data_IF_008068593842
#
_entry.id   IF_008068593842
#
_cell.length_a   1.000
_cell.length_b   1.000
_cell.length_c   1.000
_cell.angle_alpha   90.00
_cell.angle_beta   90.00
_cell.angle_gamma   90.00
#
_symmetry.space_group_name_H-M   'P 1'
#
loop_
_entity.id
_entity.type
_entity.pdbx_description
1 polymer ?
#
# COMPACT_ATOMS: atom_id res chain seq x y z
N UNK A 1 -4.89 -22.43 12.60
CA UNK A 1 -4.65 -21.57 13.73
C UNK A 1 -5.76 -20.75 14.21
N UNK A 2 -6.22 -20.95 15.70
CA UNK A 2 -7.32 -20.26 16.19
C UNK A 2 -6.63 -19.01 17.31
N UNK A 3 -6.63 -17.54 16.90
CA UNK A 3 -6.47 -16.53 18.13
C UNK A 3 -7.44 -16.33 18.55
N UNK A 4 -7.83 -15.39 20.05
CA UNK A 4 -8.68 -15.03 20.28
C UNK A 4 -7.26 -13.69 20.83
N UNK A 5 -8.16 -12.50 20.40
CA UNK A 5 -7.50 -10.98 21.29
C UNK A 5 -8.20 -10.86 21.99
N UNK A 6 -7.64 -10.86 23.13
CA UNK A 6 -8.99 -9.95 24.80
C UNK A 6 -8.01 -8.58 25.32
N UNK A 7 -9.36 -8.01 25.65
CA UNK A 7 -9.22 -6.85 26.45
C UNK A 7 -8.37 -5.46 25.85
N UNK A 8 -8.40 -5.40 24.46
CA UNK A 8 -7.93 -4.53 23.58
C UNK A 8 -8.43 -3.55 23.19
N UNK A 9 -8.50 -2.06 22.61
CA UNK A 9 -9.34 -0.89 22.35
C UNK A 9 -9.66 -1.79 20.73
N UNK A 10 -10.81 -2.10 20.50
CA UNK A 10 -10.84 -2.54 19.42
C UNK A 10 -11.40 -1.10 18.42
N UNK A 11 -10.73 -0.68 17.28
CA UNK A 11 -10.88 0.04 16.18
C UNK A 11 -11.31 -0.26 14.46
N UNK A 12 -12.39 -0.82 14.64
CA UNK A 12 -13.14 -1.45 13.25
C UNK A 12 -12.85 -1.33 12.29
N UNK A 13 -12.92 0.24 12.07
CA UNK A 13 -12.67 0.99 10.71
C UNK A 13 -14.04 0.65 9.94
N UNK A 14 -15.05 0.70 10.48
CA UNK A 14 -16.65 0.51 9.92
C UNK A 14 -17.51 1.24 10.43
N UNK A 15 -17.49 1.77 11.15
CA UNK A 15 -18.42 2.95 11.63
C UNK A 15 -19.01 3.84 11.02
N UNK A 16 -20.65 3.80 10.98
CA UNK A 16 -21.06 4.99 10.08
C UNK A 16 -20.69 6.49 11.12
N UNK A 17 -21.86 7.29 10.69
CA UNK A 17 -21.83 8.43 10.96
C UNK A 17 -22.36 8.60 12.24
N UNK A 18 -21.74 9.05 13.50
CA UNK A 18 -22.78 9.41 14.76
C UNK A 18 -22.35 8.25 15.45
N UNK A 19 -21.72 6.81 14.75
CA UNK A 19 -21.39 5.71 15.74
C UNK A 19 -20.14 6.01 16.44
N UNK A 20 -19.98 5.05 17.54
CA UNK A 20 -18.32 5.05 18.36
C UNK A 20 -17.34 4.49 17.37
N UNK A 21 -16.37 5.13 17.44
CA UNK A 21 -15.65 4.83 16.07
C UNK A 21 -14.52 3.39 16.89
N UNK A 22 -14.34 3.72 18.39
CA UNK A 22 -13.75 2.58 18.86
C UNK A 22 -14.12 1.88 20.57
N UNK A 23 -14.02 0.99 20.87
CA UNK A 23 -14.59 0.24 22.12
C UNK A 23 -13.82 -1.01 22.28
N UNK A 24 -13.67 -0.69 24.06
CA UNK A 24 -13.19 -2.07 24.97
C UNK A 24 -13.31 -3.36 24.06
N UNK A 25 -12.68 -4.75 23.86
CA UNK A 25 -13.30 -5.80 23.19
C UNK A 25 -12.83 -6.92 23.30
N UNK A 26 -12.94 -7.62 22.41
CA UNK A 26 -12.65 -9.09 21.87
C UNK A 26 -12.84 -9.02 20.45
N UNK A 27 -11.77 -9.64 19.98
CA UNK A 27 -11.52 -10.46 18.79
C UNK A 27 -11.21 -11.95 18.51
N UNK A 28 -12.24 -12.92 18.11
CA UNK A 28 -11.64 -13.87 17.71
C UNK A 28 -11.36 -14.51 16.14
N UNK A 29 -10.27 -14.97 15.91
CA UNK A 29 -9.95 -15.23 14.16
C UNK A 29 -9.76 -16.57 14.79
N UNK A 30 -10.32 -17.35 13.39
CA UNK A 30 -10.53 -18.91 13.31
C UNK A 30 -10.39 -19.48 11.41
N UNK A 31 -8.88 -20.05 11.25
CA UNK A 31 -8.26 -19.89 10.13
C UNK A 31 -7.66 -18.82 9.87
N UNK A 32 -8.39 -17.81 8.27
CA UNK A 32 -7.58 -16.86 7.53
C UNK A 32 -8.56 -15.81 8.07
N UNK A 33 -10.11 -15.80 8.85
CA UNK A 33 -10.75 -14.81 9.21
C UNK A 33 -10.97 -14.89 10.26
N UNK A 34 -11.92 -13.30 10.65
CA UNK A 34 -11.94 -13.13 11.70
C UNK A 34 -13.40 -13.94 12.09
N UNK A 35 -13.53 -14.22 13.05
CA UNK A 35 -14.84 -14.92 13.66
C UNK A 35 -15.91 -14.40 14.22
N UNK A 36 -15.56 -13.73 15.10
CA UNK A 36 -15.99 -12.44 15.87
C UNK A 36 -15.57 -11.30 16.46
N UNK A 37 -16.33 -10.22 16.67
CA UNK A 37 -15.48 -8.58 17.06
C UNK A 37 -16.88 -8.52 18.31
N UNK A 38 -16.67 -8.40 19.43
CA UNK A 38 -17.94 -8.21 20.49
C UNK A 38 -16.54 -7.49 21.96
N UNK A 39 -18.02 -7.00 22.30
CA UNK A 39 -17.83 -6.38 23.59
C UNK A 39 -18.08 -7.43 24.73
N UNK A 40 -18.61 -8.52 24.12
CA UNK A 40 -19.14 -9.22 25.24
C UNK A 40 -17.58 -10.53 25.67
N UNK A 41 -17.43 -10.69 26.69
CA UNK A 41 -16.49 -11.49 27.40
C UNK A 41 -17.17 -12.95 27.49
N UNK A 42 -18.09 -13.09 27.57
CA UNK A 42 -18.93 -14.85 27.35
C UNK A 42 -18.26 -15.09 25.68
N UNK A 43 -18.62 -14.17 24.52
CA UNK A 43 -18.22 -14.33 23.77
C UNK A 43 -17.07 -15.10 23.29
N UNK A 44 -15.92 -14.62 23.90
CA UNK A 44 -14.46 -14.68 24.13
C UNK A 44 -14.57 -16.03 24.84
N UNK A 45 -14.99 -16.16 25.92
CA UNK A 45 -14.81 -17.35 26.72
C UNK A 45 -15.14 -18.70 26.32
N UNK A 46 -16.81 -18.45 25.36
CA UNK A 46 -16.88 -19.36 24.42
C UNK A 46 -16.22 -19.75 23.57
N UNK A 47 -15.40 -19.06 22.55
CA UNK A 47 -14.32 -18.97 21.54
C UNK A 47 -13.36 -20.12 22.10
N UNK A 48 -12.80 -19.47 23.33
CA UNK A 48 -11.38 -20.36 24.01
C UNK A 48 -12.51 -22.18 24.48
N UNK A 49 -13.69 -22.37 24.81
CA UNK A 49 -13.89 -23.35 25.23
C UNK A 49 -14.02 -24.35 23.94
N UNK A 50 -14.73 -23.56 22.95
CA UNK A 50 -14.35 -24.61 21.83
C UNK A 50 -13.72 -24.84 21.06
N UNK A 51 -12.25 -24.29 21.38
CA UNK A 51 -10.86 -24.10 20.72
C UNK A 51 -9.70 -24.46 21.63
N UNK A 52 -10.42 -25.18 22.69
CA UNK A 52 -9.12 -25.44 23.98
C UNK A 52 -7.83 -26.24 23.66
N UNK A 53 -7.84 -26.90 22.68
CA UNK A 53 -6.24 -27.13 22.03
C UNK A 53 -5.67 -26.77 21.10
N UNK A 54 -6.29 -25.88 20.50
CA UNK A 54 -5.32 -24.88 19.44
C UNK A 54 -5.43 -23.51 19.10
N UNK A 55 -6.07 -22.66 20.40
CA UNK A 55 -6.04 -20.99 20.44
C UNK A 55 -5.10 -20.69 21.10
N UNK A 56 -4.27 -19.89 20.15
CA UNK A 56 -3.22 -18.69 20.70
C UNK A 56 -4.26 -17.67 21.43
N UNK A 57 -3.81 -17.35 22.92
CA UNK A 57 -4.19 -16.23 23.14
C UNK A 57 -3.32 -15.04 23.24
N UNK A 58 -3.81 -13.66 22.68
CA UNK A 58 -2.84 -12.24 23.15
C UNK A 58 -3.82 -11.11 23.57
N UNK A 59 -3.13 -11.09 24.89
CA UNK A 59 -3.89 -9.93 25.57
C UNK A 59 -3.04 -8.60 24.93
N UNK A 60 -4.57 -7.77 24.77
CA UNK A 60 -4.01 -6.51 23.94
C UNK A 60 -4.30 -5.42 25.04
N UNK A 61 -4.17 -5.36 26.51
CA UNK A 61 -4.22 -4.38 27.48
C UNK A 61 -3.26 -3.71 27.00
N UNK A 62 -4.07 -2.33 27.66
CA UNK A 62 -3.53 -1.02 27.27
C UNK A 62 -2.79 -0.97 25.68
N UNK A 63 -3.31 -1.45 24.44
CA UNK A 63 -3.07 -1.59 22.81
C UNK A 63 -4.28 -1.59 22.43
N UNK A 64 -4.39 -0.57 21.10
CA UNK A 64 -5.44 -0.90 20.05
C UNK A 64 -5.49 -2.06 19.27
N UNK A 65 -6.22 -2.55 18.53
CA UNK A 65 -6.50 -3.50 18.13
C UNK A 65 -7.22 -2.59 16.55
N UNK A 66 -6.60 -3.39 15.34
CA UNK A 66 -6.65 -2.14 14.37
C UNK A 66 -6.85 -2.80 13.12
N UNK A 67 -7.24 -2.77 11.99
CA UNK A 67 -6.87 -3.78 10.80
C UNK A 67 -5.18 -2.80 10.55
N UNK A 68 -4.83 -4.07 9.98
CA UNK A 68 -3.08 -3.42 8.99
C UNK A 68 -3.44 -2.49 7.98
N UNK A 69 -2.52 -2.21 7.38
CA UNK A 69 -2.66 -0.71 6.54
C UNK A 69 -2.14 -1.46 5.33
N UNK A 70 -2.63 -0.56 4.29
CA UNK A 70 -2.66 -1.45 2.89
C UNK A 70 -1.45 0.12 2.21
N UNK A 71 -0.71 -0.10 1.59
CA UNK A 71 0.08 0.65 0.99
C UNK A 71 -0.39 0.29 -0.60
N UNK A 72 -0.79 1.14 -1.21
CA UNK A 72 -1.46 1.11 -2.36
C UNK A 72 -0.86 1.57 -3.43
N UNK A 73 0.60 1.80 -3.73
CA UNK A 73 1.40 1.91 -4.32
C UNK A 73 3.05 2.07 -3.93
N UNK A 74 4.17 1.22 -4.39
CA UNK A 74 5.12 1.07 -4.49
C UNK A 74 5.78 0.34 -5.44
N UNK A 75 7.61 0.86 -4.98
CA UNK A 75 8.28 -0.14 -5.94
C UNK A 75 9.62 -0.79 -4.56
N UNK A 76 8.51 -1.73 -4.14
CA UNK A 76 9.33 -2.13 -3.02
C UNK A 76 10.84 -2.65 -2.99
N UNK A 77 10.93 -3.31 -4.01
CA UNK A 77 12.80 -3.64 -4.28
C UNK A 77 13.66 -2.14 -4.28
N UNK A 78 13.12 -1.32 -4.51
CA UNK A 78 13.37 -0.35 -4.66
C UNK A 78 14.18 0.01 -2.95
N UNK A 79 13.88 -0.68 -2.01
CA UNK A 79 14.47 -0.87 -0.78
C UNK A 79 16.39 -1.00 -1.06
N UNK A 80 16.70 -1.48 -1.89
CA UNK A 80 17.94 -1.39 -2.17
C UNK A 80 18.95 -0.48 -2.61
N UNK A 81 17.87 1.15 -3.01
CA UNK A 81 18.63 2.21 -3.80
C UNK A 81 18.56 3.06 -2.76
N UNK A 82 17.46 2.81 -1.49
CA UNK A 82 17.15 3.68 -0.35
C UNK A 82 18.57 4.73 -0.39
N UNK A 83 18.24 5.87 -0.44
CA UNK A 83 19.38 7.45 -0.15
C UNK A 83 20.77 7.05 -1.24
N UNK A 84 20.49 6.33 -2.41
CA UNK A 84 21.29 6.99 -3.76
C UNK A 84 21.66 8.28 -4.74
N UNK A 85 20.28 8.89 -4.44
CA UNK A 85 20.06 9.75 -5.04
C UNK A 85 19.13 10.59 -4.36
N UNK A 86 19.69 11.85 -3.39
CA UNK A 86 18.46 12.61 -3.48
C UNK A 86 18.84 14.38 -3.80
N UNK A 87 17.64 15.45 -3.69
CA UNK A 87 17.95 16.70 -3.93
C UNK A 87 18.05 16.94 -5.44
N UNK A 88 17.62 15.62 -6.26
CA UNK A 88 17.64 16.46 -7.79
C UNK A 88 16.10 16.32 -8.29
N UNK A 89 15.61 16.99 -10.06
CA UNK A 89 14.40 16.72 -10.37
C UNK A 89 14.40 15.30 -11.11
N UNK A 90 12.98 14.89 -11.11
CA UNK A 90 12.74 13.31 -11.11
C UNK A 90 12.94 12.93 -12.60
N UNK A 91 13.20 13.64 -13.67
CA UNK A 91 13.90 13.00 -14.86
C UNK A 91 15.33 12.67 -14.87
N UNK A 92 16.29 13.63 -13.83
CA UNK A 92 17.62 13.61 -14.07
C UNK A 92 17.69 12.23 -12.75
N UNK A 93 16.87 12.30 -11.63
CA UNK A 93 16.97 11.41 -10.77
C UNK A 93 16.49 10.29 -11.54
N UNK A 94 15.85 9.94 -12.58
CA UNK A 94 15.77 9.05 -13.75
C UNK A 94 16.95 8.23 -14.00
N UNK A 95 17.10 9.45 -14.74
CA UNK A 95 17.98 8.73 -15.83
C UNK A 95 19.49 8.66 -15.42
N UNK A 96 20.00 9.29 -14.56
CA UNK A 96 21.50 9.56 -14.51
C UNK A 96 21.63 8.61 -13.30
N UNK A 97 20.99 8.61 -12.17
CA UNK A 97 20.82 7.90 -10.88
C UNK A 97 20.52 6.31 -10.72
N UNK A 98 18.96 6.47 -10.80
CA UNK A 98 18.20 5.45 -10.73
C UNK A 98 18.43 4.19 -12.31
N UNK A 99 18.19 4.68 -12.96
CA UNK A 99 18.19 3.52 -14.07
C UNK A 99 19.14 2.83 -14.44
N UNK A 100 20.50 3.45 -14.46
CA UNK A 100 21.55 2.55 -14.70
C UNK A 100 21.89 2.24 -13.39
N UNK A 101 21.75 2.11 -12.25
CA UNK A 101 21.61 0.94 -11.39
C UNK A 101 20.53 0.22 -11.69
N UNK A 102 19.59 0.28 -11.59
CA UNK A 102 18.30 -0.51 -11.67
C UNK A 102 18.63 -1.50 -12.72
N UNK A 103 19.28 -1.43 -13.99
CA UNK A 103 19.56 -2.22 -15.39
C UNK A 103 20.55 -3.06 -14.97
N UNK A 104 21.11 -2.97 -13.62
CA UNK A 104 21.93 -3.94 -13.25
C UNK A 104 21.63 -5.11 -12.39
N UNK A 105 20.45 -4.82 -11.92
CA UNK A 105 19.76 -5.48 -11.41
C UNK A 105 18.64 -6.65 -11.85
N UNK A 106 19.02 -7.67 -11.38
CA UNK A 106 17.87 -9.12 -11.78
C UNK A 106 17.21 -9.73 -10.28
N UNK A 107 16.99 -10.71 -11.20
CA UNK A 107 16.26 -12.10 -9.89
C UNK A 107 16.58 -11.69 -8.50
N UNK A 108 17.29 -11.80 -8.31
CA UNK A 108 18.35 -11.97 -7.01
C UNK A 108 18.38 -10.41 -5.82
N UNK A 109 18.67 -9.59 -6.56
CA UNK A 109 18.51 -8.44 -6.47
C UNK A 109 17.04 -7.83 -6.04
N UNK A 110 16.03 -8.09 -7.11
CA UNK A 110 14.67 -7.23 -6.74
C UNK A 110 14.30 -8.52 -5.40
N UNK A 111 14.72 -9.87 -5.30
CA UNK A 111 13.96 -10.18 -4.59
C UNK A 111 14.73 -10.12 -3.26
N UNK A 112 15.97 -9.91 -2.81
CA UNK A 112 16.67 -9.27 -1.54
C UNK A 112 15.85 -7.71 -1.14
N UNK A 113 15.79 -6.82 -2.60
CA UNK A 113 15.11 -5.33 -2.11
C UNK A 113 13.71 -5.50 -1.60
N UNK A 114 12.87 -6.65 -2.50
CA UNK A 114 11.41 -6.73 -1.78
C UNK A 114 11.18 -7.25 -0.23
N UNK A 115 11.90 -8.22 0.07
CA UNK A 115 12.85 -8.80 1.50
C UNK A 115 12.55 -7.62 2.48
N UNK A 116 14.02 -6.74 1.97
CA UNK A 116 14.13 -6.14 2.89
C UNK A 116 12.65 -4.58 3.14
N UNK A 117 12.34 -4.36 2.46
CA UNK A 117 10.71 -3.13 1.94
C UNK A 117 9.62 -3.90 2.92
N UNK A 118 9.52 -5.64 2.85
CA UNK A 118 8.24 -5.74 3.19
C UNK A 118 8.66 -6.11 4.56
N UNK A 119 9.76 -6.38 4.70
CA UNK A 119 10.42 -6.54 6.46
C UNK A 119 10.23 -5.43 7.24
N UNK A 120 10.09 -4.16 6.46
CA UNK A 120 9.51 -2.67 6.63
C UNK A 120 8.39 -2.25 7.14
N UNK A 121 7.65 -2.78 6.20
CA UNK A 121 6.92 -2.96 6.32
C UNK A 121 5.92 -3.63 7.45
N UNK A 122 5.88 -4.60 7.62
CA UNK A 122 5.36 -5.56 8.43
C UNK A 122 5.59 -5.31 9.84
N UNK A 123 6.73 -4.66 10.14
CA UNK A 123 7.19 -4.18 11.39
C UNK A 123 6.80 -2.90 11.78
N UNK A 124 6.26 -1.93 10.35
CA UNK A 124 5.34 -1.14 10.37
C UNK A 124 3.86 -1.00 10.77
N UNK A 125 3.54 -2.36 10.80
CA UNK A 125 1.76 -2.72 10.01
C UNK A 125 1.10 -2.66 9.56
N UNK A 126 2.03 -2.72 7.98
CA UNK A 126 1.55 -2.87 6.81
C UNK A 126 1.45 -3.92 6.49
N UNK A 127 0.10 -4.74 5.85
CA UNK A 127 -0.04 -5.98 6.04
C UNK A 127 -0.58 -6.29 4.46
N UNK A 128 -0.79 -5.53 3.67
CA UNK A 128 -0.61 -5.66 2.12
C UNK A 128 -0.17 -4.53 1.81
N UNK A 129 0.30 -4.66 0.29
CA UNK A 129 1.14 -3.30 -0.63
C UNK A 129 0.29 -3.91 -1.62
N UNK A 130 0.71 -2.86 -2.59
CA UNK A 130 0.62 -2.81 -4.00
C UNK A 130 1.27 -2.66 -4.62
N UNK A 131 2.55 -3.19 -5.42
CA UNK A 131 3.63 -3.70 -6.18
C UNK A 131 3.41 -2.99 -7.52
N UNK A 132 4.54 -2.61 -8.16
CA UNK A 132 4.76 -1.90 -9.64
C UNK A 132 6.35 -2.28 -10.06
N UNK A 133 6.80 -3.54 -9.94
CA UNK A 133 8.33 -3.88 -10.21
C UNK A 133 8.61 -4.88 -11.30
N UNK A 134 9.45 -4.23 -12.34
CA UNK A 134 9.87 -5.84 -13.01
C UNK A 134 10.54 -6.71 -12.17
N UNK A 135 10.24 -8.35 -12.74
CA UNK A 135 10.44 -9.61 -12.21
C UNK A 135 9.40 -9.50 -10.92
N UNK A 136 8.12 -9.41 -11.36
CA UNK A 136 7.08 -9.81 -10.88
C UNK A 136 7.16 -11.32 -10.08
N UNK A 137 7.93 -12.17 -10.64
CA UNK A 137 7.95 -13.48 -9.94
C UNK A 137 8.95 -13.28 -8.56
N UNK A 138 9.92 -12.56 -8.66
CA UNK A 138 10.83 -12.38 -7.53
C UNK A 138 10.04 -11.61 -6.24
N UNK A 139 9.40 -10.45 -6.56
CA UNK A 139 8.17 -9.67 -5.65
C UNK A 139 7.17 -10.63 -5.09
N UNK A 140 6.75 -11.91 -5.99
CA UNK A 140 5.79 -12.58 -5.85
C UNK A 140 5.95 -14.00 -4.74
N UNK A 141 7.10 -14.49 -4.92
CA UNK A 141 7.97 -14.77 -4.09
C UNK A 141 8.52 -14.41 -2.97
N UNK A 142 9.01 -13.22 -2.44
CA UNK A 142 8.99 -12.51 -1.56
C UNK A 142 7.72 -12.26 -0.71
N UNK A 143 6.80 -11.89 -1.17
CA UNK A 143 5.72 -11.76 -0.29
C UNK A 143 5.30 -13.34 0.53
N UNK A 144 5.20 -14.09 -0.07
CA UNK A 144 5.03 -15.56 0.26
C UNK A 144 6.13 -15.48 1.16
N UNK A 145 7.08 -15.57 1.01
CA UNK A 145 8.09 -15.94 2.40
C UNK A 145 8.26 -14.71 3.21
N UNK A 146 8.16 -13.79 2.72
CA UNK A 146 7.75 -12.90 4.16
C UNK A 146 6.07 -12.73 4.86
N UNK A 147 5.17 -13.89 4.27
CA UNK A 147 3.71 -13.76 4.58
C UNK A 147 3.00 -12.82 4.96
N UNK A 148 3.73 -11.51 3.81
CA UNK A 148 2.78 -10.22 3.41
C UNK A 148 1.66 -10.58 2.22
N UNK A 149 0.54 -9.87 2.31
CA UNK A 149 -0.28 -10.00 1.04
C UNK A 149 -0.04 -8.80 -0.27
N UNK A 150 -0.01 -9.44 -1.02
CA UNK A 150 0.85 -8.57 -2.00
C UNK A 150 -0.19 -8.07 -3.33
N UNK A 151 -0.20 -7.17 -3.88
CA UNK A 151 -1.30 -7.17 -5.57
C UNK A 151 0.27 -6.46 -5.99
N UNK A 152 0.72 -7.92 -7.24
CA UNK A 152 1.79 -7.72 -8.16
C UNK A 152 1.38 -6.60 -9.17
N UNK A 153 1.82 -5.71 -9.59
CA UNK A 153 1.57 -5.42 -10.95
C UNK A 153 2.99 -5.56 -11.89
N UNK A 154 3.00 -6.55 -13.25
CA UNK A 154 4.38 -6.00 -13.75
C UNK A 154 4.06 -4.63 -14.32
N UNK A 155 5.52 -4.04 -14.83
CA UNK A 155 5.79 -2.81 -15.06
C UNK A 155 6.52 -2.67 -16.42
N UNK A 156 4.97 -2.78 -17.52
CA UNK A 156 5.61 -2.63 -19.13
C UNK A 156 6.26 -1.32 -19.32
N UNK A 157 6.85 -1.75 -20.12
CA UNK A 157 7.61 -0.32 -20.65
C UNK A 157 7.96 -0.64 -22.37
N UNK A 158 8.50 0.22 -23.10
CA UNK A 158 8.57 -0.20 -24.71
C UNK A 158 9.47 -0.60 -24.39
N UNK A 159 10.58 -0.54 -23.68
CA UNK A 159 12.11 -0.92 -23.93
C UNK A 159 12.01 -2.71 -23.41
N UNK A 160 11.01 -3.22 -22.68
CA UNK A 160 10.75 -4.64 -21.95
C UNK A 160 9.82 -5.34 -22.39
N UNK A 161 8.97 -4.90 -23.46
CA UNK A 161 8.06 -5.33 -24.00
C UNK A 161 7.96 -6.69 -24.70
N UNK A 162 9.26 -7.31 -25.01
CA UNK A 162 9.80 -8.48 -26.19
C UNK A 162 9.10 -10.31 -25.55
N UNK A 163 9.18 -9.83 -24.31
CA UNK A 163 8.52 -11.14 -23.44
C UNK A 163 7.56 -11.46 -22.44
N UNK A 164 7.61 -9.65 -21.87
CA UNK A 164 6.43 -9.32 -20.85
C UNK A 164 5.33 -10.08 -21.13
N UNK A 165 4.77 -10.34 -22.12
CA UNK A 165 3.09 -10.81 -21.67
C UNK A 165 2.98 -12.37 -21.53
N UNK A 166 4.91 -13.33 -22.14
CA UNK A 166 4.92 -14.26 -21.66
C UNK A 166 5.12 -14.67 -20.22
N UNK A 167 5.78 -13.99 -20.10
CA UNK A 167 6.63 -13.73 -18.71
C UNK A 167 5.22 -13.90 -17.17
N UNK A 168 4.37 -12.94 -17.78
CA UNK A 168 3.13 -12.20 -17.02
C UNK A 168 2.54 -13.62 -17.00
N UNK A 169 1.92 -14.35 -17.85
CA UNK A 169 1.06 -15.11 -17.43
C UNK A 169 1.75 -16.25 -16.96
N UNK A 170 2.67 -17.11 -17.44
CA UNK A 170 3.48 -17.59 -16.36
C UNK A 170 3.71 -17.25 -14.73
N UNK A 171 3.82 -16.41 -14.41
CA UNK A 171 3.98 -15.91 -12.93
C UNK A 171 2.53 -15.84 -12.57
N UNK A 172 1.32 -15.17 -13.51
CA UNK A 172 0.12 -15.02 -12.89
C UNK A 172 -0.19 -16.87 -13.07
N UNK A 173 -0.07 -17.82 -13.97
CA UNK A 173 -0.36 -19.51 -13.35
C UNK A 173 0.14 -19.99 -12.15
N UNK A 174 1.59 -19.60 -11.94
CA UNK A 174 2.15 -19.92 -10.91
C UNK A 174 1.26 -19.56 -9.45
N UNK A 175 1.06 -18.31 -9.22
CA UNK A 175 0.70 -17.84 -8.38
C UNK A 175 -0.99 -17.55 -8.16
N UNK A 176 -1.72 -18.65 -8.74
CA UNK A 176 -3.35 -18.27 -9.16
C UNK A 176 -3.71 -18.88 -8.01
N UNK A 177 -2.82 -19.75 -7.01
CA UNK A 177 -3.48 -20.43 -5.95
C UNK A 177 -2.94 -20.03 -4.71
N UNK A 178 -2.37 -19.02 -4.96
CA UNK A 178 -2.11 -18.14 -3.88
C UNK A 178 -2.89 -17.28 -2.55
N UNK A 179 -2.67 -17.48 -1.52
CA UNK A 179 -3.87 -16.68 -0.57
C UNK A 179 -3.19 -15.27 -0.59
N UNK A 180 -1.81 -15.17 -0.79
CA UNK A 180 -1.29 -13.71 -0.43
C UNK A 180 -1.12 -13.14 -1.45
N UNK A 181 -1.08 -13.46 -2.98
CA UNK A 181 -0.17 -13.11 -3.83
C UNK A 181 -1.65 -12.48 -4.99
N UNK A 182 -2.03 -11.37 -5.45
CA UNK A 182 -2.94 -11.04 -6.70
C UNK A 182 -2.05 -10.71 -7.65
N UNK A 183 -2.31 -10.56 -8.70
CA UNK A 183 -1.78 -10.14 -10.04
C UNK A 183 -2.55 -9.17 -10.62
N UNK A 184 -2.11 -7.98 -11.14
CA UNK A 184 -2.90 -6.89 -11.89
C UNK A 184 -2.48 -6.19 -13.06
N UNK A 185 -2.56 -5.61 -14.20
CA UNK A 185 -1.65 -5.19 -14.95
C UNK A 185 -1.10 -3.82 -14.72
N UNK A 186 -0.02 -3.39 -15.09
CA UNK A 186 0.60 -2.10 -14.50
C UNK A 186 1.08 -1.71 -15.62
N UNK A 187 0.23 -0.96 -16.61
CA UNK A 187 1.37 0.02 -17.56
C UNK A 187 1.91 1.49 -17.13
N UNK A 188 3.38 1.06 -17.19
CA UNK A 188 4.17 2.33 -16.26
C UNK A 188 3.41 3.60 -16.32
N UNK A 189 3.40 4.20 -17.34
CA UNK A 189 3.46 5.66 -17.40
C UNK A 189 2.77 5.98 -19.05
N UNK A 190 2.61 7.59 -19.25
CA UNK A 190 2.29 7.81 -20.66
C UNK A 190 3.96 7.74 -21.43
N UNK A 191 4.29 7.98 -21.04
CA UNK A 191 5.88 8.72 -21.22
C UNK A 191 6.64 7.38 -21.68
N UNK A 192 6.40 6.39 -20.89
CA UNK A 192 7.55 4.97 -20.83
C UNK A 192 6.65 4.32 -22.11
N UNK A 193 5.13 4.38 -22.28
CA UNK A 193 4.43 3.17 -23.27
C UNK A 193 4.21 3.90 -24.62
N UNK A 194 4.93 3.48 -26.00
CA UNK A 194 3.68 3.57 -26.66
C UNK A 194 2.31 3.49 -27.08
N UNK A 195 1.72 4.33 -27.90
CA UNK A 195 0.40 3.66 -27.59
C UNK A 195 -0.06 2.83 -28.01
N UNK A 196 0.52 1.40 -28.80
CA UNK A 196 0.35 0.17 -29.51
C UNK A 196 0.26 -1.00 -28.06
N UNK A 197 1.63 -0.07 -27.40
CA UNK A 197 1.97 -1.28 -26.08
C UNK A 197 0.77 -1.01 -25.08
N UNK A 198 0.72 0.37 -24.63
CA UNK A 198 -0.74 0.63 -24.22
C UNK A 198 -2.00 0.42 -24.06
N UNK A 199 -1.85 -0.03 -25.48
CA UNK A 199 -3.28 -0.41 -25.63
C UNK A 199 -3.59 -1.99 -25.93
N UNK A 200 -2.01 -2.92 -26.06
CA UNK A 200 -2.22 -4.51 -26.01
C UNK A 200 -1.90 -4.74 -24.18
N UNK A 201 -1.57 -3.82 -23.06
CA UNK A 201 -1.67 -3.67 -22.02
C UNK A 201 -2.90 -3.74 -21.41
N UNK A 202 -4.08 -2.70 -21.92
CA UNK A 202 -4.82 -2.91 -21.61
C UNK A 202 -5.73 -4.34 -22.06
N UNK A 203 -5.77 -4.28 -23.15
CA UNK A 203 -6.13 -5.59 -24.06
C UNK A 203 -6.19 -6.95 -22.71
N UNK A 204 -5.16 -6.66 -22.54
CA UNK A 204 -4.69 -8.14 -21.71
C UNK A 204 -4.88 -8.37 -20.27
N UNK A 205 -5.52 -7.20 -19.64
CA UNK A 205 -5.86 -6.80 -18.59
C UNK A 205 -7.45 -6.64 -18.39
N UNK A 206 -7.84 -6.44 -19.87
CA UNK A 206 -9.30 -6.97 -20.41
C UNK A 206 -9.76 -8.66 -20.53
N UNK A 207 -8.78 -9.38 -21.12
CA UNK A 207 -8.70 -10.75 -21.35
C UNK A 207 -8.91 -11.44 -19.92
N UNK A 208 -7.82 -10.82 -18.80
CA UNK A 208 -7.47 -11.72 -17.87
C UNK A 208 -8.75 -11.32 -16.72
N UNK A 209 -9.35 -9.98 -16.97
CA UNK A 209 -10.39 -9.63 -15.74
C UNK A 209 -9.62 -9.16 -14.80
N UNK A 210 -8.41 -8.25 -15.10
CA UNK A 210 -7.56 -7.93 -13.75
C UNK A 210 -8.27 -6.13 -13.91
N UNK A 211 -7.61 -5.64 -12.48
CA UNK A 211 -7.28 -4.12 -12.32
C UNK A 211 -6.22 -3.95 -13.22
N UNK A 212 -6.19 -2.40 -13.20
CA UNK A 212 -5.02 -1.83 -13.74
C UNK A 212 -4.13 -0.72 -13.00
N UNK A 213 -3.23 -0.85 -12.94
CA UNK A 213 -2.08 0.50 -12.29
C UNK A 213 -1.39 0.85 -12.88
N UNK A 214 -1.58 2.79 -12.65
CA UNK A 214 -0.79 3.37 -13.32
C UNK A 214 -0.13 5.04 -12.72
N UNK A 215 0.90 5.11 -12.82
CA UNK A 215 1.38 6.30 -12.95
C UNK A 215 0.80 7.65 -13.26
N UNK A 216 -0.37 8.38 -13.01
CA UNK A 216 -1.17 9.75 -13.61
C UNK A 216 -0.32 10.86 -13.16
N UNK A 217 -0.25 12.01 -14.54
CA UNK A 217 0.14 13.14 -14.31
C UNK A 217 0.90 13.59 -12.40
N UNK A 218 1.74 12.87 -12.64
CA UNK A 218 2.87 13.03 -11.65
C UNK A 218 3.25 14.69 -11.41
N UNK A 219 3.93 14.86 -12.38
CA UNK A 219 4.73 16.18 -12.65
C UNK A 219 4.28 17.65 -13.43
N UNK A 220 4.74 18.31 -13.85
CA UNK A 220 4.09 19.25 -14.16
C UNK A 220 4.39 19.26 -16.06
N UNK A 221 6.18 18.70 -15.88
CA UNK A 221 6.45 18.34 -17.17
C UNK A 221 5.96 16.97 -18.16
N UNK A 222 5.22 16.01 -17.32
CA UNK A 222 4.45 15.31 -17.49
C UNK A 222 3.37 15.81 -18.32
N UNK A 223 2.73 16.37 -17.97
CA UNK A 223 0.98 17.37 -17.97
C UNK A 223 1.49 17.67 -19.82
N UNK A 224 2.57 18.65 -19.34
CA UNK A 224 2.84 19.61 -20.29
C UNK A 224 3.39 19.26 -21.46
N UNK A 225 4.15 17.96 -21.66
CA UNK A 225 4.51 17.33 -22.93
C UNK A 225 3.45 16.31 -22.96
N UNK A 226 2.72 15.77 -22.69
CA UNK A 226 1.50 14.73 -23.10
C UNK A 226 0.28 16.35 -23.99
N UNK A 227 0.21 17.17 -23.91
CA UNK A 227 -0.50 18.61 -24.03
C UNK A 227 -0.03 18.63 -25.21
N UNK A 228 1.54 19.12 -25.68
CA UNK A 228 2.45 19.35 -26.32
C UNK A 228 2.62 17.68 -27.57
N UNK A 229 2.62 16.67 -26.96
CA UNK A 229 2.25 15.85 -28.17
C UNK A 229 1.04 15.24 -28.75
N UNK A 230 0.06 15.04 -27.49
CA UNK A 230 -1.39 14.63 -27.80
C UNK A 230 -2.46 15.69 -27.73
N UNK A 231 -1.92 16.64 -27.24
CA UNK A 231 -3.28 17.88 -27.40
C UNK A 231 -4.35 17.57 -26.43
N UNK A 232 -3.77 17.06 -25.25
CA UNK A 232 -4.69 16.62 -24.45
C UNK A 232 -3.92 16.47 -23.11
N UNK A 233 -4.39 16.37 -21.91
CA UNK A 233 -3.96 15.94 -20.76
C UNK A 233 -3.56 14.22 -20.13
N UNK A 234 -2.87 13.98 -19.79
CA UNK A 234 -2.37 12.54 -19.41
C UNK A 234 -3.51 11.80 -18.73
N UNK A 235 -4.56 12.51 -17.91
CA UNK A 235 -6.00 11.36 -17.76
C UNK A 235 -6.84 11.38 -18.79
N UNK A 236 -6.96 12.91 -19.77
CA UNK A 236 -7.53 12.59 -21.36
C UNK A 236 -6.99 11.62 -22.33
N UNK A 237 -5.64 11.48 -21.70
CA UNK A 237 -5.44 10.25 -23.32
C UNK A 237 -5.53 8.95 -22.65
N UNK A 238 -5.63 8.47 -21.27
CA UNK A 238 -5.63 7.61 -20.80
C UNK A 238 -7.17 7.10 -21.19
N UNK A 239 -8.33 8.28 -20.61
CA UNK A 239 -9.37 7.71 -20.93
C UNK A 239 -10.08 7.28 -22.10
N UNK A 240 -9.46 8.03 -23.30
CA UNK A 240 -9.42 7.59 -24.49
C UNK A 240 -8.55 6.62 -25.02
N UNK A 241 -7.38 6.39 -24.90
CA UNK A 241 -6.54 5.07 -24.94
C UNK A 241 -7.62 3.30 -24.10
N UNK A 242 -8.79 4.04 -23.30
CA UNK A 242 -9.69 2.85 -22.74
C UNK A 242 -9.05 2.36 -21.71
N UNK A 243 -7.83 3.25 -20.83
CA UNK A 243 -7.54 2.20 -19.64
C UNK A 243 -8.44 2.40 -18.51
N UNK A 244 -9.77 3.09 -18.05
CA UNK A 244 -10.71 3.28 -17.01
C UNK A 244 -11.74 2.24 -17.68
N UNK A 245 -11.81 1.58 -18.84
CA UNK A 245 -13.19 0.71 -19.28
C UNK A 245 -12.29 -0.68 -18.56
N UNK A 246 -11.51 -0.84 -17.17
CA UNK A 246 -11.55 -1.67 -15.85
C UNK A 246 -11.22 -1.46 -14.73
N UNK A 247 -11.40 -1.55 -13.83
CA UNK A 247 -11.37 -1.02 -12.29
C UNK A 247 -9.37 -0.25 -12.46
N UNK A 248 -9.58 0.76 -12.26
CA UNK A 248 -8.30 1.58 -12.24
C UNK A 248 -7.37 2.14 -10.94
N UNK A 249 -6.16 1.67 -10.88
CA UNK A 249 -5.52 2.52 -9.16
C UNK A 249 -4.70 3.48 -10.24
N UNK A 250 -4.90 4.50 -9.92
CA UNK A 250 -3.79 5.78 -10.41
C UNK A 250 -3.07 6.84 -9.35
N UNK A 251 -1.51 6.25 -9.42
CA UNK A 251 -0.78 6.80 -8.40
C UNK A 251 -0.55 8.41 -8.53
N UNK A 252 -0.14 8.81 -7.64
CA UNK A 252 0.07 10.22 -7.43
C UNK A 252 -1.52 11.15 -7.81
N UNK A 253 -1.49 11.38 -9.33
CA UNK A 253 -2.40 12.40 -9.46
C UNK A 253 -1.92 13.93 -9.33
N UNK A 254 -1.10 14.33 -8.82
CA UNK A 254 -0.65 16.22 -8.49
C UNK A 254 -1.18 16.73 -9.68
N UNK A 255 -0.96 16.55 -10.67
CA UNK A 255 -0.75 17.54 -11.91
C UNK A 255 -2.16 17.22 -12.58
N UNK A 256 -3.38 16.88 -11.87
CA UNK A 256 -4.94 16.47 -12.31
C UNK A 256 -5.57 18.28 -12.75
N UNK A 257 -6.06 18.70 -13.27
CA UNK A 257 -7.12 19.84 -13.63
C UNK A 257 -8.93 19.08 -13.26
N UNK A 258 -9.48 20.40 -12.66
CA UNK A 258 -10.86 20.12 -12.55
C UNK A 258 -11.65 19.13 -13.80
N UNK A 259 -11.42 19.77 -14.78
CA UNK A 259 -11.70 18.04 -15.71
C UNK A 259 -11.27 16.87 -15.83
N UNK A 260 -9.91 16.89 -15.03
CA UNK A 260 -9.54 15.92 -14.95
C UNK A 260 -10.33 14.75 -13.86
N UNK A 261 -10.70 15.66 -12.45
CA UNK A 261 -11.09 15.08 -11.62
C UNK A 261 -12.71 14.38 -11.92
N UNK A 262 -13.07 15.38 -12.62
CA UNK A 262 -14.42 14.32 -13.35
C UNK A 262 -14.53 13.85 -14.42
N UNK A 263 -13.28 13.36 -15.50
CA UNK A 263 -12.81 12.40 -15.87
C UNK A 263 -12.47 11.00 -14.69
N UNK A 264 -11.98 10.78 -13.54
CA UNK A 264 -11.62 10.04 -12.70
C UNK A 264 -12.76 9.74 -11.65
N UNK A 265 -13.72 10.71 -11.52
CA UNK A 265 -14.78 10.39 -10.78
C UNK A 265 -15.70 9.83 -11.62
N UNK A 266 -16.46 9.82 -12.83
CA UNK A 266 -16.96 9.26 -13.80
C UNK A 266 -16.94 7.76 -14.05
N UNK A 267 -15.47 7.19 -13.99
CA UNK A 267 -14.90 6.51 -14.35
C UNK A 267 -14.24 5.26 -12.67
N UNK A 268 -14.84 5.72 -11.93
CA UNK A 268 -14.82 5.38 -10.90
C UNK A 268 -13.25 4.73 -10.18
N UNK A 269 -12.52 5.57 -10.72
CA UNK A 269 -10.64 5.60 -10.87
C UNK A 269 -10.67 5.52 -9.34
N UNK A 270 -9.82 4.87 -8.73
CA UNK A 270 -9.14 4.79 -7.44
C UNK A 270 -7.97 5.87 -7.53
N UNK A 271 -7.76 6.41 -6.72
CA UNK A 271 -6.22 7.02 -6.31
C UNK A 271 -5.65 6.58 -5.22
N UNK A 272 -4.08 6.15 -6.11
CA UNK A 272 -2.89 6.55 -4.60
C UNK A 272 -2.26 7.46 -4.27
N UNK A 273 -2.50 8.18 -3.66
CA UNK A 273 -1.45 9.40 -3.17
C UNK A 273 -0.42 8.99 -2.10
N UNK A 274 0.83 9.40 -2.63
CA UNK A 274 2.00 9.25 -2.21
C UNK A 274 2.55 10.80 -1.99
N UNK A 275 1.96 11.39 -0.71
CA UNK A 275 2.50 12.37 0.05
C UNK A 275 3.93 13.11 -0.05
N UNK A 276 4.56 12.14 0.51
CA UNK A 276 5.80 12.23 1.09
C UNK A 276 7.28 12.04 -0.41
N UNK A 277 6.69 11.12 -1.10
CA UNK A 277 7.68 11.26 -2.58
C UNK A 277 7.13 12.51 -3.36
N UNK A 278 5.83 12.80 -3.37
CA UNK A 278 5.30 14.06 -4.34
C UNK A 278 6.19 15.12 -3.52
N UNK A 279 6.06 14.94 -2.38
CA UNK A 279 7.10 16.42 -1.67
C UNK A 279 8.19 16.46 -1.71
N UNK A 280 9.12 15.19 -1.61
CA UNK A 280 10.57 15.02 -1.96
C UNK A 280 10.90 15.33 -3.80
N UNK A 281 10.53 14.57 -4.34
CA UNK A 281 10.73 14.91 -5.81
C UNK A 281 10.24 16.33 -6.13
N UNK A 282 9.59 17.02 -5.43
CA UNK A 282 8.90 18.22 -5.49
C UNK A 282 7.83 18.46 -6.61
N UNK A 283 7.16 17.46 -7.04
CA UNK A 283 5.98 16.90 -7.70
C UNK A 283 5.18 17.83 -7.33
N UNK A 284 4.71 18.41 -6.62
CA UNK A 284 3.68 19.45 -6.22
C UNK A 284 2.89 19.01 -4.95
N UNK A 285 1.38 19.20 -4.92
CA UNK A 285 0.41 18.74 -3.91
C UNK A 285 -0.62 18.33 -4.87
N UNK A 286 -0.50 17.19 -4.81
CA UNK A 286 -2.08 16.74 -5.26
C UNK A 286 -3.50 17.15 -4.79
N UNK A 287 -4.27 17.42 -5.40
CA UNK A 287 -6.11 18.01 -5.01
C UNK A 287 -6.62 16.89 -4.63
N UNK A 288 -5.92 16.10 -3.08
CA UNK A 288 -6.93 15.10 -2.43
C UNK A 288 -8.17 15.78 -2.20
N UNK A 289 -8.32 16.81 -0.73
CA UNK A 289 -9.80 17.21 -0.92
C UNK A 289 -10.70 17.51 -1.68
N UNK A 290 -10.43 17.65 -2.83
CA UNK A 290 -10.76 18.30 -4.12
C UNK A 290 -11.61 16.60 -4.92
N UNK A 291 -10.78 16.06 -4.85
CA UNK A 291 -11.31 14.41 -5.37
C UNK A 291 -11.73 13.65 -4.38
N UNK A 292 -11.59 14.23 -3.04
CA UNK A 292 -12.32 12.91 -2.67
C UNK A 292 -13.66 14.05 -2.23
N UNK A 293 -14.13 15.02 -2.56
CA UNK A 293 -15.46 16.07 -3.09
C UNK A 293 -15.99 15.64 -4.21
N UNK A 294 -15.17 15.13 -5.16
CA UNK A 294 -16.20 14.67 -6.17
C UNK A 294 -16.35 13.34 -6.06
N UNK A 295 -16.03 12.63 -5.27
CA UNK A 295 -16.40 10.98 -4.86
C UNK A 295 -15.74 10.23 -5.27
N UNK A 296 -14.38 10.52 -5.68
CA UNK A 296 -13.32 9.68 -5.81
C UNK A 296 -12.74 8.98 -4.77
N UNK A 297 -12.48 7.61 -4.80
CA UNK A 297 -11.68 6.79 -3.26
C UNK A 297 -9.95 6.92 -3.76
N UNK A 298 -10.02 7.93 -2.34
CA UNK A 298 -8.60 8.35 -2.20
C UNK A 298 -7.91 7.31 -1.26
N UNK A 299 -6.86 6.44 -1.50
CA UNK A 299 -6.31 5.33 -0.29
C UNK A 299 -4.66 6.36 -0.60
N UNK A 300 -3.78 5.32 0.48
CA UNK A 300 -2.63 6.00 0.62
C UNK A 300 -1.40 5.36 -0.21
N UNK A 301 -0.07 5.56 -0.49
CA UNK A 301 0.56 4.84 -1.02
C UNK A 301 2.26 5.42 -0.50
N UNK A 302 2.92 4.78 0.11
CA UNK A 302 4.55 5.56 -0.35
C UNK A 302 5.44 5.59 -1.14
N UNK A 303 5.34 4.92 -2.43
CA UNK A 303 5.74 5.01 -3.24
C UNK A 303 7.24 3.57 -3.23
N UNK A 304 8.51 4.37 -4.08
CA UNK A 304 9.46 3.45 -4.13
C UNK A 304 10.42 4.46 -2.50
N UNK A 305 10.98 3.11 -1.85
CA UNK A 305 12.12 3.51 -0.95
C UNK A 305 13.55 4.52 -1.35
N UNK A 306 13.46 4.86 -2.46
CA UNK A 306 14.47 5.50 -3.67
C UNK A 306 13.78 7.32 -3.43
N UNK A 307 12.58 7.17 -3.50
CA UNK A 307 11.86 8.82 -3.74
C UNK A 307 11.13 8.90 -2.66
N UNK A 308 10.93 8.00 -1.62
CA UNK A 308 10.18 8.84 -0.22
C UNK A 308 11.49 8.50 0.84
N UNK A 309 12.40 7.40 0.87
CA UNK A 309 13.19 6.98 1.67
C UNK A 309 12.85 5.87 2.74
N UNK A 310 11.90 5.88 3.09
CA UNK A 310 11.33 4.91 3.84
C UNK A 310 9.71 4.54 3.11
N UNK A 311 9.39 3.57 3.93
CA UNK A 311 7.79 2.60 3.62
C UNK A 311 6.90 2.37 4.88
N UNK A 312 6.75 3.72 5.39
CA UNK A 312 6.47 4.23 6.70
C UNK A 312 4.85 4.57 6.15
N UNK A 313 3.69 3.66 6.10
CA UNK A 313 2.16 4.20 6.44
C UNK A 313 1.98 5.40 7.65
N UNK A 314 2.22 5.39 8.45
CA UNK A 314 1.79 6.12 9.45
C UNK A 314 2.55 7.38 9.51
N UNK A 315 3.62 7.48 8.52
CA UNK A 315 4.15 9.53 8.12
C UNK A 315 3.45 9.70 7.01
N UNK A 316 2.94 8.38 6.23
CA UNK A 316 1.83 8.74 5.11
C UNK A 316 0.93 9.31 5.45
N UNK A 317 0.25 8.82 6.20
CA UNK A 317 -0.92 9.56 7.14
C UNK A 317 -0.93 10.56 7.59
N UNK A 318 0.17 11.04 8.27
CA UNK A 318 0.21 12.41 8.82
C UNK A 318 0.48 13.52 7.76
N UNK A 319 1.29 13.08 6.83
CA UNK A 319 1.85 14.14 5.79
C UNK A 319 0.63 14.39 4.94
N UNK A 320 -0.50 13.04 4.51
CA UNK A 320 -1.55 13.58 3.81
C UNK A 320 -2.21 14.40 4.75
N UNK A 321 -2.77 14.25 5.86
CA UNK A 321 -3.37 14.74 6.33
C UNK A 321 -2.95 16.79 6.67
N UNK A 322 -1.88 16.84 6.91
CA UNK A 322 -1.44 18.31 7.18
C UNK A 322 -0.99 18.90 6.23
N UNK A 323 -0.39 18.49 4.60
CA UNK A 323 -0.23 19.20 3.94
C UNK A 323 -1.73 19.36 2.96
N UNK A 324 -2.65 18.90 2.69
CA UNK A 324 -3.95 19.43 2.46
C UNK A 324 -4.69 20.13 3.15
N UNK A 325 -4.53 20.53 4.43
CA UNK A 325 -4.59 21.54 5.59
C UNK A 325 -3.73 22.84 5.35
N UNK A 326 -2.60 22.62 4.92
CA UNK A 326 -1.28 24.30 4.52
C UNK A 326 -2.55 24.17 3.04
N UNK A 327 -2.40 23.48 2.14
CA UNK A 327 -2.85 23.54 0.36
C UNK A 327 -4.15 24.30 0.72
N UNK A 328 -5.01 24.24 1.42
CA UNK A 328 -6.54 24.52 0.93
C UNK A 328 -6.78 25.49 2.80
N UNK A 329 -5.54 25.98 3.29
CA UNK A 329 -6.45 26.80 4.38
C UNK A 329 -7.12 26.82 5.68
N UNK A 330 -7.62 25.41 4.74
CA UNK A 330 -8.55 24.68 5.88
C UNK A 330 -7.90 23.62 6.83
N UNK A 331 -8.42 24.00 8.39
CA UNK A 331 -7.88 22.99 9.45
C UNK A 331 -8.79 21.50 9.62
N UNK A 332 -9.58 21.65 8.84
CA UNK A 332 -10.52 20.49 8.53
C UNK A 332 -10.58 19.73 7.54
N UNK A 333 -9.39 20.28 6.52
CA UNK A 333 -9.09 19.17 5.59
C UNK A 333 -9.19 17.87 5.98
N UNK A 334 -9.32 16.96 5.28
CA UNK A 334 -9.13 15.14 5.64
C UNK A 334 -8.71 15.40 7.15
N UNK A 335 -9.68 15.14 8.10
CA UNK A 335 -9.53 14.94 9.07
C UNK A 335 -8.74 13.46 9.66
N UNK A 336 -8.24 13.55 10.90
CA UNK A 336 -7.47 12.39 11.03
C UNK A 336 -8.36 11.12 10.70
N UNK A 337 -9.70 10.57 11.17
CA UNK A 337 -10.37 9.59 11.01
C UNK A 337 -10.14 9.28 9.48
N UNK A 338 -10.89 10.47 8.42
CA UNK A 338 -10.12 10.19 7.13
C UNK A 338 -8.81 9.97 6.35
N UNK A 339 -7.66 10.22 6.94
CA UNK A 339 -6.69 9.76 7.17
C UNK A 339 -6.66 8.15 7.33
N UNK A 340 -7.00 7.91 8.50
CA UNK A 340 -7.09 6.44 8.91
C UNK A 340 -7.68 5.64 7.88
N UNK A 341 -8.74 6.17 7.36
CA UNK A 341 -9.39 5.33 6.29
C UNK A 341 -8.40 5.15 4.74
N UNK A 342 -7.94 6.18 4.53
CA UNK A 342 -7.05 6.00 3.38
C UNK A 342 -5.99 5.21 3.60
N UNK A 343 -5.53 5.52 4.38
CA UNK A 343 -4.84 3.61 4.81
C UNK A 343 -5.43 2.22 5.33
N UNK A 344 -6.31 1.94 5.07
CA UNK A 344 -7.36 1.23 5.58
C UNK A 344 -8.24 0.79 4.61
N UNK A 345 -10.08 0.88 4.86
CA UNK A 345 -11.10 0.85 3.74
C UNK A 345 -10.79 1.27 2.72
N UNK A 346 -10.53 2.35 2.60
CA UNK A 346 -9.88 2.99 1.11
C UNK A 346 -9.24 2.49 0.34
N UNK A 347 -7.89 1.87 1.00
CA UNK A 347 -6.70 0.93 -0.09
C UNK A 347 -7.78 -0.55 -0.48
N UNK A 348 -8.63 -0.88 0.78
CA UNK A 348 -9.00 -2.52 0.16
C UNK A 348 -9.71 -2.06 -0.75
N UNK A 349 -10.99 -0.74 -0.78
CA UNK A 349 -11.34 -0.24 -1.79
C UNK A 349 -11.02 -0.14 -3.23
N UNK A 350 -9.64 0.43 -2.95
CA UNK A 350 -9.00 0.55 -4.79
C UNK A 350 -8.85 -0.77 -4.90
N UNK A 351 -8.28 -1.73 -4.18
CA UNK A 351 -7.90 -3.39 -4.90
C UNK A 351 -8.79 -4.11 -4.89
N UNK A 352 -10.06 -3.62 -4.67
CA UNK A 352 -11.46 -4.55 -5.16
C UNK A 352 -11.31 -5.58 -4.26
N UNK A 353 -11.30 -5.21 -3.20
CA UNK A 353 -11.31 -6.27 -1.32
C UNK A 353 -12.17 -5.10 -0.10
N UNK A 354 -13.00 -4.53 -0.76
CA UNK A 354 -13.81 -3.70 -0.03
C UNK A 354 -14.55 -4.81 1.09
N UNK A 355 -14.70 -4.54 2.52
CA UNK A 355 -15.42 -5.07 3.40
C UNK A 355 -14.55 -6.21 3.57
N UNK A 356 -13.55 -6.92 2.81
CA UNK A 356 -12.76 -8.18 3.06
C UNK A 356 -11.20 -7.61 4.01
N UNK A 357 -10.62 -6.31 3.70
CA UNK A 357 -9.68 -6.26 4.56
C UNK A 357 -9.93 -4.51 4.71
N UNK A 358 -8.85 -4.25 5.09
CA UNK A 358 -9.16 -3.05 5.88
C UNK A 358 -10.19 -2.42 7.16
N UNK A 359 -10.56 -3.52 7.68
CA UNK A 359 -11.70 -4.09 8.31
C UNK A 359 -12.35 -4.66 9.27
N UNK A 360 -12.12 -4.69 10.33
CA UNK A 360 -12.62 -5.64 11.64
C UNK A 360 -14.00 -5.76 11.92
N UNK A 361 -14.35 -7.40 10.92
CA UNK A 361 -15.69 -7.37 11.32
C UNK A 361 -15.82 -8.96 10.82
N UNK A 362 -16.69 -9.61 11.77
CA UNK A 362 -16.89 -11.55 11.35
C UNK A 362 -17.01 -11.53 9.53
N UNK A 363 -16.11 -12.70 9.35
CA UNK A 363 -16.16 -12.62 8.05
C UNK A 363 -14.84 -12.25 7.58
N UNK A 364 -14.47 -11.07 7.83
CA UNK A 364 -13.07 -10.21 6.72
C UNK A 364 -12.15 -11.22 7.33
N UNK A 365 -11.13 -10.84 6.27
CA UNK A 365 -9.70 -11.78 6.79
C UNK A 365 -9.13 -11.18 7.48
N UNK A 366 -8.28 -11.65 8.75
CA UNK A 366 -7.56 -11.64 10.02
C UNK A 366 -6.30 -11.13 9.44
N UNK A 367 -6.46 -9.58 8.62
CA UNK A 367 -5.49 -8.87 8.26
C UNK A 367 -5.30 -7.80 9.50
N UNK A 368 -4.46 -7.87 10.81
CA UNK A 368 -4.87 -6.95 11.82
C UNK A 368 -3.44 -6.70 12.12
N UNK A 369 -3.12 -5.54 12.99
CA UNK A 369 -2.03 -5.19 13.96
C UNK A 369 -2.42 -4.39 14.46
N UNK A 370 -1.67 -4.59 16.12
CA UNK A 370 -1.46 -4.13 17.76
C UNK A 370 -0.64 -3.01 17.96
N UNK A 371 -1.19 -2.01 18.55
CA UNK A 371 0.04 -1.13 18.28
C UNK A 371 -0.11 -0.63 20.07
N UNK A 372 1.39 -0.62 20.20
CA UNK A 372 1.07 -0.27 22.48
C UNK A 372 1.09 1.25 22.36
N UNK A 373 -0.45 1.48 23.08
CA UNK A 373 -0.52 2.91 23.65
C UNK A 373 0.40 3.17 24.67
N UNK A 374 1.07 2.52 25.72
CA UNK A 374 2.02 2.91 26.36
C UNK A 374 3.32 3.52 26.24
N UNK A 375 3.14 4.68 25.31
CA UNK A 375 4.75 5.25 24.93
C UNK A 375 4.16 6.62 25.32
N UNK A 376 5.03 7.39 25.77
CA UNK A 376 5.26 8.80 26.42
C UNK A 376 4.36 9.69 25.16
N UNK A 377 4.59 9.87 24.47
CA UNK A 377 4.14 10.52 23.08
C UNK A 377 2.98 10.13 22.60
N UNK A 378 2.29 8.78 22.91
CA UNK A 378 0.70 8.96 23.25
C UNK A 378 -0.37 9.32 24.45
N UNK A 379 0.64 9.61 25.37
CA UNK A 379 -0.15 10.20 26.51
C UNK A 379 -0.32 11.77 26.76
N UNK A 380 -1.19 11.87 26.89
CA UNK A 380 -2.45 11.84 27.78
C UNK A 380 -3.53 11.14 26.35
N UNK A 381 -4.20 10.22 26.64
CA UNK A 381 -5.42 9.72 25.87
C UNK A 381 -6.54 10.05 25.67
N UNK A 382 -6.32 11.19 25.23
CA UNK A 382 -7.88 11.99 25.26
C UNK A 382 -8.50 11.90 23.99
N UNK A 383 -7.96 11.83 22.34
CA UNK A 383 -8.66 11.15 21.17
C UNK A 383 -7.20 10.49 20.25
N UNK A 384 -8.12 8.52 20.45
CA UNK A 384 -6.91 7.76 20.28
C UNK A 384 -6.84 7.96 18.78
N UNK A 385 -8.24 8.43 17.70
CA UNK A 385 -7.80 8.34 16.84
C UNK A 385 -7.22 9.60 16.39
N UNK A 386 -6.66 10.89 16.73
CA UNK A 386 -6.13 11.79 16.51
C UNK A 386 -4.02 11.58 16.92
N UNK A 387 -4.25 10.31 18.10
CA UNK A 387 -2.81 10.08 18.59
C UNK A 387 -2.57 8.94 17.55
N UNK A 388 -3.05 8.55 17.19
CA UNK A 388 -2.62 7.57 15.85
C UNK A 388 -2.48 7.91 14.48
N UNK A 389 -2.95 9.78 14.45
CA UNK A 389 -2.80 10.04 12.69
C UNK A 389 -0.96 10.89 12.98
N UNK A 390 -1.44 11.78 14.12
CA UNK A 390 -0.23 12.97 14.91
C UNK A 390 0.49 12.40 15.75
N UNK A 391 1.13 11.45 16.37
CA UNK A 391 2.00 11.40 17.26
C UNK A 391 2.40 9.94 17.30
N UNK A 392 1.01 8.39 16.58
CA UNK A 392 1.98 7.21 16.72
C UNK A 392 3.07 7.20 15.33
N UNK A 393 3.94 6.14 15.54
CA UNK A 393 4.67 6.15 14.76
C UNK A 393 4.84 4.04 14.37
N UNK A 394 5.57 3.91 13.38
CA UNK A 394 5.69 2.20 12.69
C UNK A 394 6.39 1.30 14.05
N UNK A 395 7.18 2.02 14.81
CA UNK A 395 7.92 1.66 16.30
C UNK A 395 6.74 1.25 17.28
N UNK A 396 5.80 1.40 17.27
CA UNK A 396 4.69 1.55 18.19
C UNK A 396 3.52 0.41 17.90
N UNK A 397 4.28 -0.36 16.53
CA UNK A 397 2.90 -2.00 16.36
C UNK A 397 4.37 -2.62 16.93
N UNK A 398 3.42 -3.70 17.44
CA UNK A 398 3.75 -4.49 18.67
C UNK A 398 3.44 -5.69 17.82
N UNK A 399 2.37 -6.11 17.01
CA UNK A 399 2.26 -7.52 16.77
C UNK A 399 1.40 -7.11 15.64
N UNK A 400 1.46 -8.03 14.68
CA UNK A 400 1.00 -7.82 12.93
C UNK A 400 0.41 -9.47 12.77
N UNK A 401 -0.49 -9.56 12.10
CA UNK A 401 -1.47 -10.81 11.98
C UNK A 401 -2.23 -10.58 10.34
N UNK A 402 -1.17 -11.46 9.35
CA UNK A 402 -1.78 -11.77 8.09
C UNK A 402 -2.18 -12.94 7.92
N UNK A 403 -3.27 -12.96 7.16
CA UNK A 403 -4.74 -14.11 6.59
C UNK A 403 -3.89 -14.97 8.12
N UNK A 404 -4.43 -14.49 8.99
CA UNK A 404 -4.67 -15.36 10.32
C UNK A 404 -3.48 -15.82 10.98
N UNK A 405 -2.01 -15.71 10.45
CA UNK A 405 -0.65 -16.01 10.79
C UNK A 405 -0.41 -14.77 11.65
N UNK A 406 0.79 -15.20 12.81
CA UNK A 406 1.20 -13.87 13.30
C UNK A 406 2.60 -13.73 12.83
N UNK A 407 2.55 -12.70 12.04
CA UNK A 407 3.86 -12.65 11.32
C UNK A 407 5.13 -11.37 12.10
N UNK A 408 4.44 -10.38 12.90
CA UNK A 408 5.06 -9.86 13.77
C UNK A 408 4.76 -10.10 15.61
N UNK A 409 5.69 -10.15 16.50
CA UNK A 409 5.11 -10.65 17.40
C UNK A 409 6.64 -9.80 18.19
N UNK A 410 5.73 -9.20 18.78
CA UNK A 410 6.65 -7.95 20.35
C UNK A 410 7.90 -7.59 19.48
N UNK A 411 7.47 -6.62 18.56
CA UNK A 411 8.23 -6.40 17.30
C UNK A 411 9.10 -7.50 16.65
N UNK A 412 8.97 -8.62 16.64
CA UNK A 412 10.07 -9.40 16.39
C UNK A 412 9.39 -10.52 15.42
N UNK A 413 10.31 -10.09 13.38
CA UNK A 413 9.59 -10.65 13.06
C UNK A 413 9.81 -12.05 12.77
N UNK A 414 8.52 -12.91 13.03
CA UNK A 414 8.54 -14.44 12.74
C UNK A 414 8.95 -15.62 11.36
N UNK A 415 8.49 -14.44 10.09
CA UNK A 415 8.84 -15.19 8.94
C UNK A 415 10.18 -14.90 8.38
N UNK A 416 10.60 -13.43 8.62
CA UNK A 416 12.18 -13.42 8.39
C UNK A 416 13.17 -13.30 9.08
N UNK A 417 14.66 -13.76 9.50
CA UNK A 417 15.62 -13.05 10.50
C UNK A 417 15.82 -11.65 9.94
N UNK A 418 15.45 -10.41 10.69
CA UNK A 418 15.82 -9.13 10.03
C UNK A 418 16.61 -9.05 9.72
N UNK A 419 18.11 -9.30 11.11
CA UNK A 419 19.47 -9.48 10.40
C UNK A 419 20.21 -9.92 9.20
N UNK A 420 19.67 -11.08 9.16
CA UNK A 420 20.24 -12.30 7.28
C UNK A 420 19.58 -11.11 6.02
N UNK A 421 18.37 -10.75 6.39
CA UNK A 421 17.84 -9.53 5.43
C UNK A 421 18.82 -8.37 5.55
N UNK A 422 19.01 -7.76 5.75
CA UNK A 422 19.54 -6.41 6.13
C UNK A 422 21.38 -6.75 5.20
N UNK A 423 21.64 -7.51 6.10
CA UNK A 423 22.89 -8.16 5.43
C UNK A 423 22.92 -8.58 4.02
N UNK A 424 21.92 -9.32 3.99
CA UNK A 424 21.83 -9.61 2.52
C UNK A 424 21.55 -8.69 1.67
N UNK A 425 20.80 -7.95 1.81
CA UNK A 425 20.59 -6.56 0.76
C UNK A 425 21.98 -5.52 1.04
N UNK A 426 22.36 -5.44 1.77
CA UNK A 426 23.84 -4.73 1.88
C UNK A 426 24.81 -5.29 1.00
N UNK A 427 24.55 -6.36 1.04
CA UNK A 427 25.66 -7.17 -0.20
C UNK A 427 25.43 -7.35 -1.93
N UNK A 428 24.09 -6.92 -1.98
CA UNK A 428 23.67 -7.20 -2.94
C UNK A 428 24.13 -5.42 -3.65
N UNK A 429 24.00 -4.59 -2.79
CA UNK A 429 23.63 -3.17 -3.26
C UNK A 429 25.47 -2.66 -3.29
N UNK A 430 25.89 -3.52 -2.34
CA UNK A 430 27.60 -3.49 -2.33
C UNK A 430 28.06 -3.44 -3.51
N UNK A 431 27.70 -4.84 -4.38
CA UNK A 431 27.74 -5.33 -5.75
C UNK A 431 27.68 -4.63 -6.81
N UNK A 432 26.24 -4.09 -6.51
CA UNK A 432 26.13 -3.37 -7.56
C UNK A 432 26.73 -1.71 -8.15
N UNK A 433 26.76 -1.25 -7.05
CA UNK A 433 27.70 0.07 -6.82
C UNK A 433 29.35 -0.01 -7.29
N UNK A 434 29.83 -1.25 -7.04
CA UNK A 434 31.16 -1.57 -7.40
C UNK A 434 31.41 -1.79 -9.20
N UNK A 435 30.17 -2.63 -9.77
CA UNK A 435 30.49 -2.99 -11.41
C UNK A 435 29.22 -1.35 -12.35
#
# INVERSE_FOLDING_TARGET
MNILIRNGIILPMNASEGQELYYKGYLGIEGERIAFVSKDSDEADRFIASHKDDCTEIDASGKIVMPGLINTHTHVAMALLRGISDDVPLMEWLQEHIWPIEGKMGYDEVYAGARLGMLEMLMGGTTTLVDMYPYEEAIAQAAESAGIRAVVSPCPMDFRMEHFENDWRQVQKRFSQSRLVTMIMGPHAIYTLSKENLERSISLAKELGTASHVHLAETETEDRDARAKYGMSPTEYFEKAGLFSTPTLAAHCVMVSDHDIEILARNHVSVAHNPQSNMKLASGIAPVKKMMDAGINVALGTDGASSNNDLDMWEEMRSASLLQKVATMDPCAIPAYTALKMATVNGAKAIGREGELGVLAPGAMADIQIVDLEKPHLYPHTNLISELVYSAHAQDVETVIVNGQIVVKDRICLTMNAKDVCQTAQKHIDRLMQN
#
